data_IF_330581797740
#
_entry.id   IF_330581797740
#
_cell.length_a   1.000
_cell.length_b   1.000
_cell.length_c   1.000
_cell.angle_alpha   90.00
_cell.angle_beta   90.00
_cell.angle_gamma   90.00
#
_symmetry.space_group_name_H-M   'P 1'
#
loop_
_entity.id
_entity.type
_entity.pdbx_description
1 polymer ?
#
# COMPACT_ATOMS: atom_id res chain seq x y z
N UNK A 1 -0.60 -18.83 -0.18
CA UNK A 1 0.17 -17.96 0.54
C UNK A 1 0.37 -16.87 0.51
N UNK A 2 0.00 -15.89 1.74
CA UNK A 2 0.10 -14.48 1.34
C UNK A 2 1.67 -14.48 1.24
N UNK A 3 1.12 -13.04 0.30
CA UNK A 3 2.85 -12.15 0.16
C UNK A 3 3.55 -11.69 1.27
N UNK A 4 4.61 -11.35 1.48
CA UNK A 4 5.40 -11.18 2.66
C UNK A 4 5.01 -9.48 2.25
N UNK A 5 4.93 -8.84 3.23
CA UNK A 5 4.99 -7.59 2.96
C UNK A 5 6.70 -6.96 3.71
N UNK A 6 7.31 -6.38 2.92
CA UNK A 6 8.21 -5.25 2.83
C UNK A 6 8.12 -4.10 4.38
N UNK A 7 9.09 -4.45 5.26
CA UNK A 7 9.06 -3.16 6.48
C UNK A 7 9.79 -2.07 5.43
N UNK A 8 8.89 -0.81 4.94
CA UNK A 8 9.22 0.30 4.43
C UNK A 8 9.10 1.65 4.76
N UNK A 9 10.52 2.39 4.76
CA UNK A 9 10.03 3.46 5.33
C UNK A 9 8.66 4.27 4.94
N UNK A 10 8.43 5.57 5.30
CA UNK A 10 6.96 6.24 5.05
C UNK A 10 7.27 6.77 3.52
N UNK A 11 8.40 7.19 3.76
CA UNK A 11 9.31 8.00 1.68
C UNK A 11 8.91 6.57 0.87
N UNK A 12 9.35 5.98 1.01
CA UNK A 12 9.49 4.45 0.04
C UNK A 12 8.26 4.35 -0.38
N UNK A 13 7.31 4.19 0.76
CA UNK A 13 5.62 3.60 0.56
C UNK A 13 5.12 4.92 -0.63
N UNK A 14 5.70 5.93 -0.21
CA UNK A 14 4.76 7.36 -0.97
C UNK A 14 5.15 7.30 -2.16
N UNK A 15 6.92 6.79 -2.70
CA UNK A 15 7.16 6.41 -4.00
C UNK A 15 6.29 5.78 -5.05
N UNK A 16 5.65 4.47 -4.25
CA UNK A 16 5.07 3.51 -4.85
C UNK A 16 3.95 4.21 -5.63
N UNK A 17 3.91 3.00 -7.06
CA UNK A 17 2.99 3.66 -7.87
C UNK A 17 2.15 2.62 -8.35
N UNK A 18 0.66 2.67 -9.22
CA UNK A 18 0.54 1.39 -9.93
C UNK A 18 1.72 1.55 -11.43
N UNK A 19 1.44 -0.12 -11.28
CA UNK A 19 2.32 -0.88 -12.65
C UNK A 19 0.86 -1.06 -14.07
N UNK A 20 1.91 -0.64 -14.73
CA UNK A 20 1.41 -0.85 -16.38
C UNK A 20 0.54 -2.17 -16.17
N UNK A 21 1.55 -3.21 -15.84
CA UNK A 21 1.19 -4.73 -16.14
C UNK A 21 0.00 -4.95 -15.35
N UNK A 22 -0.73 -4.25 -14.08
CA UNK A 22 -1.68 -4.73 -13.43
C UNK A 22 -2.85 -3.82 -14.40
N UNK A 23 -3.13 -4.81 -15.86
CA UNK A 23 -4.83 -4.75 -16.74
C UNK A 23 -5.35 -6.07 -16.23
N UNK A 24 -6.69 -6.05 -16.44
CA UNK A 24 -7.75 -7.39 -16.66
C UNK A 24 -7.41 -7.96 -17.86
N UNK A 25 -8.24 -9.10 -18.28
CA UNK A 25 -8.11 -9.46 -19.71
C UNK A 25 -8.65 -9.00 -20.87
N UNK A 26 -9.01 -7.85 -20.79
CA UNK A 26 -9.86 -6.86 -21.31
C UNK A 26 -8.69 -5.57 -21.81
N UNK A 27 -7.71 -5.69 -20.95
CA UNK A 27 -7.02 -4.26 -20.89
C UNK A 27 -7.22 -2.86 -20.37
N UNK A 28 -8.07 -3.37 -19.21
CA UNK A 28 -8.62 -2.40 -18.38
C UNK A 28 -7.67 -1.91 -17.12
N UNK A 29 -7.40 -1.31 -16.65
CA UNK A 29 -6.90 -0.83 -15.66
C UNK A 29 -7.14 -1.47 -14.44
N UNK A 30 -6.27 -2.38 -13.52
CA UNK A 30 -6.77 -2.66 -12.16
C UNK A 30 -6.10 -2.28 -11.05
N UNK A 31 -6.23 -1.79 -10.05
CA UNK A 31 -5.37 -1.55 -8.76
C UNK A 31 -4.15 -3.04 -8.90
N UNK A 32 -2.81 -1.84 -8.62
CA UNK A 32 -2.02 -2.85 -8.04
C UNK A 32 -1.69 -2.70 -6.55
N UNK A 33 -1.16 -3.98 -6.05
CA UNK A 33 -1.05 -3.80 -4.79
C UNK A 33 -0.04 -4.47 -4.11
N UNK A 34 0.65 -3.28 -3.28
CA UNK A 34 2.09 -3.44 -2.33
C UNK A 34 1.71 -4.57 -1.03
N UNK A 35 2.31 -5.23 -1.16
CA UNK A 35 2.75 -6.07 0.28
C UNK A 35 3.21 -5.28 1.25
N UNK A 36 3.34 -3.76 2.13
CA UNK A 36 3.56 -3.20 2.83
C UNK A 36 3.25 -3.00 4.38
N UNK A 37 4.11 -2.28 5.44
CA UNK A 37 3.75 -2.25 6.81
C UNK A 37 3.89 -3.17 8.00
N UNK A 38 5.09 -4.26 7.25
CA UNK A 38 5.52 -4.95 8.24
C UNK A 38 4.28 -6.56 8.67
N UNK A 39 3.27 -6.21 8.62
CA UNK A 39 2.02 -6.85 8.64
C UNK A 39 1.40 -8.05 7.53
N UNK A 40 1.29 -9.28 7.79
CA UNK A 40 0.93 -9.82 7.25
C UNK A 40 -0.84 -9.77 6.83
N UNK A 41 -1.01 -9.54 5.66
CA UNK A 41 -2.22 -9.23 4.70
C UNK A 41 -1.98 -7.34 4.63
N UNK A 42 -1.21 -6.60 5.57
CA UNK A 42 -1.83 -4.79 4.79
C UNK A 42 -0.79 -5.31 3.35
N UNK A 43 -1.85 -4.15 2.55
CA UNK A 43 -1.62 -3.57 1.03
C UNK A 43 -1.51 -2.58 1.05
N UNK A 44 -0.78 -1.65 0.22
CA UNK A 44 -0.99 -0.36 -0.41
C UNK A 44 -1.49 -0.83 -1.60
N UNK A 45 -3.22 -0.28 -1.82
CA UNK A 45 -3.70 -0.30 -3.07
C UNK A 45 -3.13 0.85 -4.30
N UNK A 46 -3.11 1.01 -5.55
CA UNK A 46 -2.47 2.46 -5.92
C UNK A 46 -3.52 2.14 -7.26
N UNK A 47 -4.43 2.82 -7.73
CA UNK A 47 -5.00 3.20 -8.76
C UNK A 47 -3.97 3.81 -9.91
N UNK A 48 -4.43 3.81 -11.51
CA UNK A 48 -4.06 4.37 -12.32
C UNK A 48 -4.09 5.81 -12.07
N UNK A 49 -4.94 6.32 -11.60
CA UNK A 49 -4.91 8.03 -11.34
C UNK A 49 -4.35 8.33 -10.21
N UNK A 50 -3.23 7.62 -9.96
CA UNK A 50 -2.74 7.58 -8.35
C UNK A 50 -3.45 7.65 -6.98
N UNK A 51 -4.56 7.19 -7.10
CA UNK A 51 -5.14 7.30 -5.63
C UNK A 51 -4.62 6.31 -5.18
N UNK A 52 -4.52 6.21 -3.98
CA UNK A 52 -3.90 5.20 -3.09
C UNK A 52 -4.66 4.86 -1.22
N UNK A 53 -4.65 3.87 -1.01
CA UNK A 53 -5.63 3.54 -0.39
C UNK A 53 -4.94 2.05 0.56
N UNK A 54 -5.04 2.10 2.18
CA UNK A 54 -4.66 0.96 3.12
C UNK A 54 -5.75 0.24 2.59
N UNK A 55 -5.38 -1.41 2.60
CA UNK A 55 -6.08 -2.01 2.48
C UNK A 55 -5.67 -3.41 3.45
N UNK A 56 -6.56 -3.95 4.44
CA UNK A 56 -5.87 -5.37 4.43
C UNK A 56 -7.07 -6.48 4.16
N UNK A 57 -6.55 -7.75 3.52
CA UNK A 57 -6.24 -8.50 3.16
C UNK A 57 -6.33 -10.04 4.08
N UNK A 58 -7.55 -10.16 4.47
CA UNK A 58 -7.63 -11.22 5.47
C UNK A 58 -8.33 -12.92 4.68
N UNK A 59 -8.19 -14.15 4.98
CA UNK A 59 -9.21 -15.07 4.51
C UNK A 59 -10.55 -15.32 5.55
N UNK A 60 -11.35 -15.62 5.19
CA UNK A 60 -12.48 -15.70 6.19
C UNK A 60 -12.56 -17.02 6.21
N UNK A 61 -12.30 -17.46 7.93
CA UNK A 61 -12.35 -18.93 8.46
C UNK A 61 -13.90 -19.64 8.27
N UNK A 62 -15.31 -18.85 7.74
CA UNK A 62 -16.09 -19.33 7.42
C UNK A 62 -16.43 -19.56 5.97
N UNK A 63 -15.27 -19.26 4.89
CA UNK A 63 -16.05 -19.82 3.60
C UNK A 63 -14.49 -20.26 2.64
N UNK A 64 -14.71 -20.60 1.69
CA UNK A 64 -13.83 -21.07 0.83
C UNK A 64 -12.37 -20.63 0.53
N UNK A 65 -11.79 -20.07 1.46
CA UNK A 65 -10.50 -19.55 1.66
C UNK A 65 -10.54 -18.63 0.59
N UNK A 66 -11.37 -18.28 0.65
CA UNK A 66 -11.10 -16.53 -0.56
C UNK A 66 -10.59 -15.57 0.40
N UNK A 67 -9.75 -14.80 -0.06
CA UNK A 67 -9.60 -13.51 0.32
C UNK A 67 -10.22 -12.27 0.67
N UNK A 68 -10.52 -11.68 1.36
CA UNK A 68 -11.78 -10.74 0.87
C UNK A 68 -10.40 -8.98 1.48
N UNK A 69 -10.57 -8.41 0.74
CA UNK A 69 -10.75 -6.92 1.18
C UNK A 69 -10.71 -6.12 1.97
N UNK A 70 -10.25 -5.63 2.67
CA UNK A 70 -11.26 -4.57 4.05
C UNK A 70 -10.35 -3.43 3.45
N UNK A 71 -10.89 -2.41 3.03
CA UNK A 71 -10.02 -0.74 2.84
C UNK A 71 -10.36 0.10 4.20
N UNK A 72 -8.81 0.48 4.91
CA UNK A 72 -8.92 0.72 6.01
C UNK A 72 -8.42 2.38 6.35
N UNK A 73 -8.81 2.79 4.59
CA UNK A 73 -8.91 4.28 4.35
C UNK A 73 -7.74 4.92 3.20
N UNK A 74 -8.34 6.37 3.08
CA UNK A 74 -7.00 6.67 2.53
C UNK A 74 -5.62 6.74 3.06
N UNK A 75 -4.69 6.74 1.91
CA UNK A 75 -3.02 7.00 2.36
C UNK A 75 -2.72 8.48 2.02
N UNK A 76 -2.38 9.08 2.86
CA UNK A 76 -1.84 10.72 2.93
C UNK A 76 -0.29 10.76 3.39
N UNK A 77 0.25 11.48 3.12
CA UNK A 77 1.72 11.78 3.06
C UNK A 77 2.01 12.78 3.03
N UNK A 78 2.44 13.16 4.36
CA UNK A 78 3.58 14.51 4.22
C UNK A 78 4.47 14.10 4.46
N UNK A 79 5.55 14.91 3.80
CA UNK A 79 7.29 14.75 4.43
C UNK A 79 7.29 16.46 5.07
N UNK A 80 7.58 16.34 6.24
CA UNK A 80 8.05 16.85 7.21
C UNK A 80 9.46 17.76 7.01
N UNK A 81 9.25 18.82 6.34
CA UNK A 81 10.28 19.85 6.83
C UNK A 81 11.42 20.24 7.38
N UNK A 82 10.85 19.51 9.19
CA UNK A 82 11.37 20.09 9.97
C UNK A 82 12.83 19.11 10.49
N UNK A 83 13.99 18.96 9.82
CA UNK A 83 14.97 18.20 10.02
C UNK A 83 16.19 19.36 9.78
N UNK A 84 16.03 20.63 9.26
CA UNK A 84 17.19 21.47 9.53
C UNK A 84 17.49 22.18 10.55
N UNK A 85 16.42 22.26 11.53
CA UNK A 85 16.16 23.41 12.55
C UNK A 85 16.93 23.09 14.23
N UNK A 86 17.13 22.06 14.16
CA UNK A 86 18.35 21.09 15.35
C UNK A 86 19.57 20.98 15.28
N UNK A 87 20.14 20.80 14.31
CA UNK A 87 21.70 20.90 14.21
C UNK A 87 22.75 22.63 14.15
N UNK A 88 21.97 23.37 15.05
CA UNK A 88 22.71 24.43 15.58
C UNK A 88 22.68 25.19 16.72
N UNK A 89 22.64 24.17 17.77
CA UNK A 89 23.33 24.52 19.20
C UNK A 89 23.17 23.55 20.15
N UNK A 90 24.86 23.08 20.20
CA UNK A 90 25.72 23.17 21.15
C UNK A 90 27.28 23.17 20.79
#
# INVERSE_FOLDING_TARGET
MPRQSKILSARAISELRWRKTYVDKKGNPIPTWHPVGGATGLYLQCTKEGGKSWVYRYSSLAGDGKRIPMGLGTYTYTASKDSEALTTAQ
#
